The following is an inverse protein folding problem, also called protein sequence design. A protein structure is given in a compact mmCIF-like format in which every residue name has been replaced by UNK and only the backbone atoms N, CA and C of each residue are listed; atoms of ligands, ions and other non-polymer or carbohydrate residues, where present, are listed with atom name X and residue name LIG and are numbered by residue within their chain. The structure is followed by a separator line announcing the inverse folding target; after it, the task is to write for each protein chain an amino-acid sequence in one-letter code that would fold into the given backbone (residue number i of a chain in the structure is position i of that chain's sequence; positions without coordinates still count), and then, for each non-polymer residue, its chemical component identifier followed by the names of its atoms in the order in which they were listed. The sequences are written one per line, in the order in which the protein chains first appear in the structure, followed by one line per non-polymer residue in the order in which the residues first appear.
data_IF_280967356792
#
_entry.id   IF_280967356792
#
_cell.length_a   1.000
_cell.length_b   1.000
_cell.length_c   1.000
_cell.angle_alpha   90.00
_cell.angle_beta   90.00
_cell.angle_gamma   90.00
#
_symmetry.space_group_name_H-M   'P 1'
#
loop_
_entity.id
_entity.type
_entity.pdbx_description
1 polymer ?
#
# COMPACT_ATOMS: atom_id res chain seq x y z
N UNK A 1 -20.52 -15.37 -3.48
CA UNK A 1 -19.56 -14.28 -2.53
C UNK A 1 -19.90 -14.82 -1.21
N UNK A 2 -19.35 -14.31 -0.66
CA UNK A 2 -19.04 -14.68 0.88
C UNK A 2 -20.00 -14.18 1.97
N UNK A 3 -20.66 -14.15 2.90
CA UNK A 3 -21.59 -14.01 3.60
C UNK A 3 -20.26 -12.52 4.53
N UNK A 4 -19.51 -12.96 5.22
CA UNK A 4 -18.66 -12.40 5.69
C UNK A 4 -18.05 -10.54 4.65
N UNK A 5 -18.02 -11.54 3.29
CA UNK A 5 -17.27 -10.42 1.84
C UNK A 5 -18.88 -9.21 1.92
N UNK A 6 -19.81 -9.88 2.46
CA UNK A 6 -20.95 -9.30 1.91
C UNK A 6 -21.04 -8.01 3.27
N UNK A 7 -21.18 -8.48 4.50
CA UNK A 7 -21.36 -7.99 5.90
C UNK A 7 -20.15 -6.46 5.67
N UNK A 8 -18.85 -6.92 5.03
CA UNK A 8 -17.80 -5.92 5.18
C UNK A 8 -17.56 -4.77 3.82
N UNK A 9 -18.27 -4.99 2.88
CA UNK A 9 -19.02 -4.23 1.80
C UNK A 9 -19.80 -3.12 2.17
N UNK A 10 -21.03 -4.09 2.85
CA UNK A 10 -21.74 -2.78 3.62
C UNK A 10 -21.27 -2.15 4.31
N UNK A 11 -20.64 -2.42 5.33
CA UNK A 11 -19.73 -1.69 6.23
C UNK A 11 -18.64 -0.35 5.57
N UNK A 12 -17.88 -0.88 4.76
CA UNK A 12 -17.37 0.10 3.42
C UNK A 12 -18.08 0.95 2.77
N UNK A 13 -19.80 0.50 2.84
CA UNK A 13 -20.55 1.83 1.90
C UNK A 13 -20.55 3.14 2.90
N UNK A 14 -20.35 3.19 3.64
CA UNK A 14 -20.35 4.36 4.65
C UNK A 14 -18.96 5.10 4.72
N UNK A 15 -17.70 4.47 4.44
CA UNK A 15 -16.46 4.63 4.27
C UNK A 15 -15.53 5.24 2.89
N UNK A 16 -14.47 5.15 2.97
CA UNK A 16 -13.98 5.93 1.63
C UNK A 16 -13.62 4.86 0.60
N UNK A 17 -13.71 5.64 -0.06
CA UNK A 17 -14.18 4.61 -2.01
C UNK A 17 -13.11 3.86 -1.59
N UNK A 18 -11.74 4.18 -1.40
CA UNK A 18 -10.73 3.49 -1.96
C UNK A 18 -10.76 2.09 -1.30
N UNK A 19 -11.06 1.68 -0.01
CA UNK A 19 -10.76 0.68 1.13
C UNK A 19 -12.18 -0.29 0.13
N UNK A 20 -12.98 0.18 -0.36
CA UNK A 20 -14.00 -0.42 -1.16
C UNK A 20 -13.47 -0.92 -2.12
N UNK A 21 -13.24 -0.16 -2.76
CA UNK A 21 -11.98 -0.57 -4.47
C UNK A 21 -10.95 -1.35 -4.31
N UNK A 22 -10.47 -1.36 -2.83
CA UNK A 22 -9.73 -2.91 -2.52
C UNK A 22 -9.86 -3.68 -2.36
N UNK A 23 -11.12 -4.22 -1.81
CA UNK A 23 -11.63 -4.93 -1.61
C UNK A 23 -12.68 -6.06 -2.80
N UNK A 24 -12.90 -5.07 -3.50
CA UNK A 24 -13.59 -5.14 -4.98
C UNK A 24 -12.28 -5.96 -5.62
N UNK A 25 -11.29 -4.60 -5.74
CA UNK A 25 -10.41 -5.89 -6.52
C UNK A 25 -9.34 -6.77 -6.54
N UNK A 26 -9.95 -7.07 -4.72
CA UNK A 26 -9.36 -8.47 -4.54
C UNK A 26 -10.08 -9.25 -4.84
N UNK A 27 -11.45 -9.00 -5.07
CA UNK A 27 -11.85 -10.60 -5.65
C UNK A 27 -12.38 -10.69 -6.68
N UNK A 28 -12.00 -9.76 -7.42
CA UNK A 28 -12.00 -9.90 -8.99
C UNK A 28 -10.73 -10.42 -9.55
N UNK A 29 -9.98 -10.48 -8.89
CA UNK A 29 -8.30 -11.16 -9.33
C UNK A 29 -7.81 -11.89 -9.19
N UNK A 30 -8.54 -13.02 -8.72
CA UNK A 30 -8.21 -14.17 -7.55
C UNK A 30 -6.54 -13.99 -6.81
N UNK A 31 -6.44 -12.98 -7.22
CA UNK A 31 -4.84 -12.53 -6.61
C UNK A 31 -4.44 -12.83 -4.93
N UNK A 32 -2.79 -13.96 -4.82
CA UNK A 32 -3.09 -13.81 -3.40
C UNK A 32 -2.28 -13.06 -2.97
N UNK A 33 -1.99 -12.06 -3.65
CA UNK A 33 -1.08 -11.01 -3.48
C UNK A 33 -1.38 -9.37 -3.73
N UNK A 34 -1.97 -8.44 -2.87
CA UNK A 34 -2.43 -7.15 -3.24
C UNK A 34 -1.71 -6.07 -2.76
N UNK A 35 -0.60 -5.38 -3.53
CA UNK A 35 0.48 -4.14 -3.58
C UNK A 35 -0.70 -3.06 -3.00
N UNK A 36 -0.16 -2.54 -1.51
CA UNK A 36 -0.67 -1.23 -0.95
C UNK A 36 0.13 -0.28 -1.08
N UNK A 37 -0.02 1.02 -1.07
CA UNK A 37 0.96 1.97 -1.39
C UNK A 37 0.73 2.27 0.44
N UNK A 38 2.66 2.75 1.29
CA UNK A 38 2.05 2.75 2.91
C UNK A 38 1.53 4.11 3.30
N UNK A 39 1.40 5.27 2.23
CA UNK A 39 0.29 6.29 1.99
C UNK A 39 -0.88 5.88 2.59
N UNK A 40 -1.31 5.07 1.78
CA UNK A 40 -2.37 4.77 1.63
C UNK A 40 -3.10 3.68 2.96
N UNK A 41 -2.02 3.12 3.23
CA UNK A 41 -2.26 2.73 4.97
C UNK A 41 -2.32 3.40 5.87
N UNK A 42 -1.38 4.58 6.07
CA UNK A 42 -1.33 5.75 7.04
C UNK A 42 -2.19 6.34 6.85
N UNK A 43 -3.03 6.33 5.98
CA UNK A 43 -4.41 7.36 5.74
C UNK A 43 -5.58 6.50 5.89
N UNK A 44 -5.71 5.71 5.77
CA UNK A 44 -6.10 5.01 6.38
C UNK A 44 -6.81 4.65 8.12
N UNK A 45 -5.35 3.86 7.78
CA UNK A 45 -4.84 3.79 9.83
C UNK A 45 -5.84 5.66 10.82
N UNK A 46 -5.22 7.02 9.99
CA UNK A 46 -5.74 7.71 10.33
C UNK A 46 -7.11 8.77 10.52
N UNK A 47 -7.78 7.76 9.40
CA UNK A 47 -9.11 8.27 9.19
C UNK A 47 -10.06 7.11 9.73
N UNK A 48 -9.32 6.22 9.69
CA UNK A 48 -10.66 4.92 9.86
C UNK A 48 -9.83 3.89 10.52
N UNK A 49 -9.24 3.25 11.55
CA UNK A 49 -8.85 2.28 12.20
C UNK A 49 -9.27 1.51 12.00
N UNK A 50 -10.85 1.65 12.51
CA UNK A 50 -11.66 0.36 12.86
C UNK A 50 -12.08 -0.47 12.00
N UNK A 51 -12.00 0.15 10.36
CA UNK A 51 -12.50 -0.46 9.15
C UNK A 51 -11.76 -1.14 8.46
N UNK A 52 -10.68 -0.43 8.44
CA UNK A 52 -8.92 -0.73 8.09
C UNK A 52 -8.77 -2.00 8.80
N UNK A 53 -8.73 -2.07 9.83
CA UNK A 53 -8.65 -3.28 10.96
C UNK A 53 -9.37 -4.56 10.43
N UNK A 54 -10.93 -4.68 9.76
CA UNK A 54 -11.13 -5.19 9.54
C UNK A 54 -11.09 -5.97 8.18
N UNK A 55 -10.46 -4.93 7.50
CA UNK A 55 -10.41 -5.21 5.91
C UNK A 55 -9.16 -6.38 6.25
N UNK A 56 -8.06 -5.72 6.71
CA UNK A 56 -7.02 -6.64 6.94
C UNK A 56 -7.08 -8.38 7.28
N UNK A 57 -7.96 -8.29 8.09
CA UNK A 57 -8.49 -9.51 8.94
C UNK A 57 -9.47 -9.94 7.79
N UNK A 58 -9.79 -9.80 7.17
CA UNK A 58 -10.69 -9.98 5.92
C UNK A 58 -9.43 -10.54 4.71
N UNK A 59 -8.64 -9.99 4.43
CA UNK A 59 -7.51 -9.89 3.37
C UNK A 59 -6.88 -11.10 3.64
N UNK A 60 -6.56 -11.62 5.26
CA UNK A 60 -5.79 -12.88 5.67
C UNK A 60 -6.34 -13.43 5.46
N UNK A 61 -7.91 -13.64 5.80
CA UNK A 61 -8.64 -14.78 6.21
C UNK A 61 -9.36 -15.05 4.74
N UNK A 62 -9.25 -14.58 3.47
CA UNK A 62 -8.98 -14.58 2.21
C UNK A 62 -7.34 -15.38 1.84
N UNK A 63 -6.59 -15.51 2.91
CA UNK A 63 -4.98 -15.77 2.05
C UNK A 63 -4.36 -15.02 0.98
N UNK A 64 -4.67 -13.62 1.73
CA UNK A 64 -4.41 -12.57 0.58
C UNK A 64 -3.01 -12.04 1.01
N UNK A 65 -2.04 -11.85 0.53
CA UNK A 65 -0.93 -11.27 1.26
C UNK A 65 -0.81 -9.63 0.73
N UNK A 66 -0.44 -9.11 1.91
CA UNK A 66 -0.75 -7.66 1.90
C UNK A 66 0.76 -7.34 1.28
N UNK A 67 0.99 -6.57 0.31
CA UNK A 67 2.62 -5.96 0.00
C UNK A 67 2.47 -4.91 -0.06
N UNK A 68 2.97 -3.97 1.32
CA UNK A 68 2.86 -2.57 1.74
C UNK A 68 4.21 -2.45 0.26
N UNK A 69 3.93 -1.32 -0.50
CA UNK A 69 4.80 -0.48 -1.24
C UNK A 69 5.06 0.60 -0.57
N UNK A 70 6.59 0.63 -0.23
CA UNK A 70 6.98 1.83 0.05
C UNK A 70 7.72 2.37 -0.44
N UNK A 71 6.40 3.85 -1.25
CA UNK A 71 6.88 4.52 -2.26
C UNK A 71 8.20 4.87 -1.82
N UNK A 72 9.12 4.95 -2.66
CA UNK A 72 10.49 5.53 -2.46
C UNK A 72 10.60 6.80 -2.44
N UNK A 73 10.35 7.47 -1.11
CA UNK A 73 10.67 8.52 -0.98
C UNK A 73 12.54 8.59 -1.01
N UNK A 74 12.87 8.91 -2.24
CA UNK A 74 14.35 9.04 -2.86
C UNK A 74 14.78 10.20 -1.65
N UNK A 75 15.44 9.91 -0.38
CA UNK A 75 16.47 11.03 -0.32
C UNK A 75 16.53 11.74 -1.44
N UNK A 76 15.84 12.60 -2.10
CA UNK A 76 16.59 13.98 -2.79
C UNK A 76 17.55 14.54 -1.81
N UNK A 77 18.70 14.46 -2.14
CA UNK A 77 19.97 14.59 -1.41
C UNK A 77 21.44 13.98 -0.97
N UNK A 78 20.97 13.01 -2.19
CA UNK A 78 22.81 12.09 -1.67
C UNK A 78 23.66 13.13 -2.50
N UNK A 79 24.28 13.86 -2.24
CA UNK A 79 25.61 14.56 -2.94
C UNK A 79 26.48 13.50 -4.35
N UNK A 80 26.74 13.89 -4.96
CA UNK A 80 27.29 13.35 -6.11
C UNK A 80 28.89 12.73 -5.31
N UNK A 81 29.51 11.59 -5.40
CA UNK A 81 30.83 11.54 -4.76
C UNK A 81 32.08 12.94 -5.72
N UNK A 82 32.46 13.28 -4.74
CA UNK A 82 33.62 14.74 -5.31
C UNK A 82 34.65 13.67 -6.75
N UNK A 83 34.13 13.82 -7.34
CA UNK A 83 35.11 13.58 -8.78
C UNK A 83 36.12 13.48 -8.55
N UNK A 84 37.70 12.46 -8.21
CA UNK A 84 38.95 12.69 -8.53
C UNK A 84 39.61 13.59 -9.21
N UNK A 85 40.29 14.26 -8.41
CA UNK A 85 40.69 15.90 -9.66
C UNK A 85 41.63 15.07 -10.43
N UNK A 86 40.93 15.46 -11.89
CA UNK A 86 41.54 15.28 -13.27
C UNK A 86 43.48 15.68 -12.93
N UNK A 87 44.02 14.88 -12.56
CA UNK A 87 45.68 14.61 -12.69
C UNK A 87 45.91 15.78 -13.41
N UNK A 88 46.51 16.94 -13.09
CA UNK A 88 47.33 18.21 -13.64
C UNK A 88 48.53 17.90 -14.77
N UNK A 89 48.46 17.44 -16.03
CA UNK A 89 49.56 17.38 -16.30
C UNK A 89 50.40 18.46 -16.67
N UNK A 90 51.47 19.07 -15.86
CA UNK A 90 52.19 20.06 -16.65
C UNK A 90 53.09 19.87 -17.57
N UNK A 91 53.70 20.16 -18.83
CA UNK A 91 54.48 19.80 -19.54
C UNK A 91 55.76 20.54 -19.60
#
# INVERSE_FOLDING_TARGET
MDAATESLLRDLETSPTDLKRLVVSALWRTRTAIAIEAEAIARWERDDPRRWASVQDWLLSQGITITVLRSRVAPSTAPPPPAPPAGGTPG
#
